data_IF_176909558854
#
_entry.id   IF_176909558854
#
_cell.length_a   1.000
_cell.length_b   1.000
_cell.length_c   1.000
_cell.angle_alpha   90.00
_cell.angle_beta   90.00
_cell.angle_gamma   90.00
#
_symmetry.space_group_name_H-M   'P 1'
#
loop_
_entity.id
_entity.type
_entity.pdbx_description
1 polymer ?
#
# COMPACT_ATOMS: atom_id res chain seq x y z
N UNK A 1 -4.11 -28.20 21.26
CA UNK A 1 -3.38 -27.23 20.84
C UNK A 1 -4.01 -27.07 19.42
N UNK A 2 -4.14 -25.55 18.65
CA UNK A 2 -4.65 -25.88 17.68
C UNK A 2 -3.10 -26.12 16.75
N UNK A 3 -3.33 -26.80 15.64
CA UNK A 3 -2.04 -26.78 14.44
C UNK A 3 -1.19 -25.10 14.47
N UNK A 4 0.23 -25.20 14.00
CA UNK A 4 0.58 -24.31 13.48
C UNK A 4 -0.18 -23.91 12.13
N UNK A 5 -0.49 -22.36 11.37
CA UNK A 5 -0.72 -22.12 10.35
C UNK A 5 0.23 -21.57 9.63
N UNK A 6 -0.14 -21.71 8.13
CA UNK A 6 0.95 -20.84 7.34
C UNK A 6 0.08 -19.88 6.78
N UNK A 7 0.47 -18.61 6.51
CA UNK A 7 -0.22 -17.21 6.67
C UNK A 7 0.51 -16.56 5.52
N UNK A 8 0.06 -15.79 4.36
CA UNK A 8 0.32 -14.89 2.91
C UNK A 8 0.18 -13.71 3.81
N UNK A 9 1.54 -12.86 3.80
CA UNK A 9 1.27 -11.47 4.02
C UNK A 9 0.97 -10.75 2.42
N UNK A 10 -0.32 -10.57 2.20
CA UNK A 10 -1.33 -10.27 1.16
C UNK A 10 -1.43 -8.66 0.77
N UNK A 11 -0.42 -8.18 -0.13
CA UNK A 11 -0.94 -6.61 -0.50
C UNK A 11 -1.81 -6.53 -1.65
N UNK A 12 -1.81 -7.49 -2.42
CA UNK A 12 -2.12 -7.41 -4.11
C UNK A 12 -1.46 -7.01 -5.04
N UNK A 13 0.22 -6.54 -4.42
CA UNK A 13 1.27 -6.48 -5.51
C UNK A 13 1.78 -7.17 -6.00
N UNK A 14 2.37 -7.44 -7.01
CA UNK A 14 2.95 -8.75 -7.94
C UNK A 14 3.55 -9.48 -6.86
N UNK A 15 4.07 -9.43 -5.95
CA UNK A 15 5.29 -10.27 -4.90
C UNK A 15 4.34 -11.10 -4.20
N UNK A 16 3.52 -10.31 -3.27
CA UNK A 16 2.75 -11.13 -2.88
C UNK A 16 1.63 -12.10 -3.34
N UNK A 17 1.14 -12.19 -4.67
CA UNK A 17 0.20 -12.53 -5.56
C UNK A 17 1.12 -13.63 -5.78
N UNK A 18 2.36 -13.72 -6.55
CA UNK A 18 3.59 -14.33 -6.54
C UNK A 18 3.81 -15.20 -5.58
N UNK A 19 4.01 -15.11 -4.72
CA UNK A 19 3.80 -15.78 -3.47
C UNK A 19 2.98 -17.22 -3.17
N UNK A 20 1.70 -16.68 -2.91
CA UNK A 20 0.59 -17.10 -3.25
C UNK A 20 0.21 -18.36 -4.28
N UNK A 21 0.31 -17.71 -5.15
CA UNK A 21 0.70 -18.67 -6.81
C UNK A 21 2.16 -19.88 -6.63
N UNK A 22 2.31 -19.37 -6.40
CA UNK A 22 3.97 -20.68 -5.78
C UNK A 22 3.27 -21.40 -4.84
N UNK A 23 2.57 -20.72 -3.59
CA UNK A 23 2.42 -21.62 -2.57
C UNK A 23 2.04 -22.90 -3.16
N UNK A 24 0.43 -22.40 -4.17
CA UNK A 24 -0.50 -23.20 -4.82
C UNK A 24 0.16 -24.26 -5.55
N UNK A 25 1.00 -24.11 -6.40
CA UNK A 25 1.62 -24.79 -7.43
C UNK A 25 2.56 -25.70 -6.78
N UNK A 26 3.45 -25.27 -5.68
CA UNK A 26 4.41 -26.29 -5.16
C UNK A 26 3.83 -27.11 -4.28
N UNK A 27 2.18 -26.78 -3.74
CA UNK A 27 1.53 -27.53 -2.79
C UNK A 27 2.28 -27.55 -0.97
N UNK A 28 2.95 -26.06 -0.95
CA UNK A 28 2.98 -25.51 -0.02
C UNK A 28 1.64 -25.55 0.96
N UNK A 29 1.89 -25.56 2.55
CA UNK A 29 0.87 -25.61 3.13
C UNK A 29 0.63 -23.64 3.27
N UNK A 30 -0.85 -23.20 2.98
CA UNK A 30 -1.43 -22.27 3.19
C UNK A 30 -2.75 -22.08 3.35
N UNK A 31 -3.22 -21.33 4.70
CA UNK A 31 -4.25 -21.44 5.58
C UNK A 31 -5.19 -20.12 5.17
N UNK A 32 -4.47 -18.97 5.09
CA UNK A 32 -4.90 -18.01 4.82
C UNK A 32 -4.07 -16.65 4.21
N UNK A 33 -4.59 -15.80 3.58
CA UNK A 33 -3.48 -14.64 3.08
C UNK A 33 -4.30 -13.24 3.77
N UNK A 34 -3.44 -12.80 4.09
CA UNK A 34 -3.85 -11.41 5.07
C UNK A 34 -3.64 -10.29 4.34
N UNK A 35 -4.57 -9.76 4.68
CA UNK A 35 -4.36 -8.36 3.73
C UNK A 35 -4.97 -7.09 4.56
N UNK A 36 -4.32 -5.55 4.83
CA UNK A 36 -4.55 -4.98 5.77
C UNK A 36 -4.75 -3.66 4.71
N UNK A 37 -5.58 -3.11 4.89
CA UNK A 37 -6.64 -2.19 3.70
C UNK A 37 -6.34 -0.89 4.62
N UNK A 38 -5.78 -0.07 4.32
CA UNK A 38 -5.83 1.66 4.41
C UNK A 38 -6.59 2.20 4.50
N UNK A 39 -7.34 2.68 5.10
CA UNK A 39 -8.47 3.91 4.93
C UNK A 39 -8.28 5.01 5.16
N UNK A 40 -8.23 6.25 3.70
CA UNK A 40 -8.07 7.44 4.11
C UNK A 40 -9.07 7.97 5.08
N UNK A 41 -10.44 7.57 4.91
CA UNK A 41 -11.14 8.48 5.88
C UNK A 41 -12.20 6.76 5.89
N UNK A 42 -13.60 7.13 6.72
CA UNK A 42 -14.45 6.29 7.30
C UNK A 42 -14.91 5.23 5.81
N UNK A 43 -15.25 6.17 4.56
CA UNK A 43 -15.65 5.57 3.40
C UNK A 43 -15.01 5.58 2.78
N UNK A 44 -13.32 5.87 2.10
CA UNK A 44 -12.54 6.35 1.27
C UNK A 44 -11.63 5.22 1.57
N UNK A 45 -11.01 3.92 0.84
CA UNK A 45 -9.86 3.27 0.86
C UNK A 45 -8.77 4.08 0.56
N UNK A 46 -7.56 3.83 1.30
CA UNK A 46 -6.49 4.48 0.66
C UNK A 46 -5.52 4.06 -0.69
N UNK A 47 -5.90 2.54 -0.79
CA UNK A 47 -5.83 2.11 -2.27
C UNK A 47 -5.97 3.15 -3.33
N UNK A 48 -5.18 2.91 -4.56
CA UNK A 48 -5.21 4.08 -5.60
C UNK A 48 -6.77 3.03 -6.01
N UNK A 49 -7.69 3.30 -6.79
CA UNK A 49 -8.79 3.04 -7.25
C UNK A 49 -8.65 2.12 -8.06
N UNK A 50 -8.19 1.96 -8.81
CA UNK A 50 -7.73 0.90 -10.10
C UNK A 50 -7.31 -0.65 -9.23
N UNK A 51 -6.14 -0.24 -8.41
CA UNK A 51 -5.91 -1.30 -7.81
C UNK A 51 -6.45 -2.23 -6.54
N UNK A 52 -7.75 -1.02 -6.11
CA UNK A 52 -8.91 -1.31 -4.86
C UNK A 52 -9.70 -2.46 -5.94
N UNK A 53 -10.32 -1.96 -7.15
CA UNK A 53 -11.29 -2.73 -7.93
C UNK A 53 -10.39 -3.64 -8.45
N UNK A 54 -9.32 -3.78 -8.97
CA UNK A 54 -8.59 -5.00 -8.87
C UNK A 54 -8.31 -5.94 -8.17
N UNK A 55 -8.20 -5.37 -6.58
CA UNK A 55 -8.62 -6.32 -5.26
C UNK A 55 -10.08 -7.00 -4.88
N UNK A 56 -10.48 -6.26 -4.79
CA UNK A 56 -12.30 -6.59 -4.89
C UNK A 56 -12.99 -7.21 -6.21
N UNK A 57 -12.39 -7.24 -7.54
CA UNK A 57 -13.37 -7.64 -8.07
C UNK A 57 -12.16 -8.43 -9.03
N UNK A 58 -11.54 -8.51 -8.95
CA UNK A 58 -10.54 -9.68 -9.65
C UNK A 58 -9.46 -11.08 -8.60
N UNK A 59 -9.01 -9.95 -8.14
CA UNK A 59 -7.76 -10.79 -7.23
C UNK A 59 -8.24 -11.45 -6.02
N UNK A 60 -9.20 -11.38 -5.45
CA UNK A 60 -9.81 -11.76 -4.14
C UNK A 60 -10.55 -12.82 -5.04
N UNK A 61 -11.86 -12.69 -5.49
CA UNK A 61 -11.90 -13.75 -6.21
C UNK A 61 -11.77 -14.87 -7.18
N UNK A 62 -10.16 -14.54 -7.18
CA UNK A 62 -9.55 -15.96 -8.12
C UNK A 62 -8.75 -16.25 -7.20
N UNK A 63 -8.12 -15.96 -6.29
CA UNK A 63 -7.80 -16.51 -4.86
C UNK A 63 -8.49 -17.38 -4.08
N UNK A 64 -9.95 -16.87 -3.77
CA UNK A 64 -10.76 -17.63 -3.37
C UNK A 64 -11.34 -19.14 -4.18
N UNK A 65 -11.60 -19.36 -5.38
CA UNK A 65 -11.99 -19.96 -6.74
C UNK A 65 -10.51 -21.16 -6.13
N UNK A 66 -9.86 -20.57 -5.71
CA UNK A 66 -8.04 -21.31 -5.40
C UNK A 66 -8.22 -21.93 -4.17
N UNK A 67 -8.64 -21.89 -3.65
CA UNK A 67 -9.40 -22.22 -1.80
C UNK A 67 -8.42 -21.34 -0.81
N UNK A 68 -7.86 -19.99 -1.43
CA UNK A 68 -7.06 -19.64 0.08
C UNK A 68 -8.42 -18.37 0.49
N UNK A 69 -8.26 -18.74 1.89
CA UNK A 69 -8.80 -17.58 2.50
C UNK A 69 -8.57 -15.95 2.61
N UNK A 70 -9.34 -15.47 2.43
CA UNK A 70 -8.65 -14.29 2.57
C UNK A 70 -9.10 -13.04 3.67
N UNK A 71 -8.81 -12.58 4.48
CA UNK A 71 -8.35 -12.40 5.80
C UNK A 71 -8.19 -10.43 5.17
N UNK A 72 -9.40 -10.15 5.68
CA UNK A 72 -9.31 -8.11 5.48
C UNK A 72 -9.22 -7.60 6.47
N UNK A 73 -8.14 -7.03 6.74
CA UNK A 73 -7.86 -5.77 7.97
C UNK A 73 -8.12 -4.55 8.04
N UNK A 74 -8.82 -4.05 8.56
CA UNK A 74 -8.64 -2.33 8.79
C UNK A 74 -8.04 -1.77 9.66
N UNK A 75 -7.58 -0.82 10.21
CA UNK A 75 -7.71 0.11 11.54
C UNK A 75 -9.09 0.91 11.88
N UNK A 76 -8.82 1.27 13.09
CA UNK A 76 -10.03 1.68 13.51
C UNK A 76 -9.38 3.43 13.69
N UNK A 77 -8.37 3.76 13.00
CA UNK A 77 -7.97 4.78 12.61
C UNK A 77 -7.43 4.70 11.14
N UNK A 78 -7.86 6.23 11.05
CA UNK A 78 -7.82 6.49 9.02
C UNK A 78 -6.96 7.53 8.87
N UNK A 79 -6.23 7.47 7.75
CA UNK A 79 -5.46 8.60 7.31
C UNK A 79 -5.73 10.05 8.22
N UNK A 80 -6.85 10.40 7.71
CA UNK A 80 -7.45 11.70 7.96
C UNK A 80 -7.25 11.81 9.80
N UNK A 81 -7.83 10.70 10.33
CA UNK A 81 -7.28 10.92 11.98
C UNK A 81 -6.26 11.19 12.25
N UNK A 82 -5.27 10.21 11.54
CA UNK A 82 -3.71 10.59 11.95
C UNK A 82 -3.35 12.19 11.44
N UNK A 83 -4.23 12.57 10.49
CA UNK A 83 -3.35 14.19 9.67
C UNK A 83 -4.14 15.40 11.08
N UNK A 84 -5.30 14.90 10.97
CA UNK A 84 -6.14 16.13 12.00
C UNK A 84 -5.63 15.97 13.63
N UNK A 85 -4.94 14.67 13.82
CA UNK A 85 -4.25 14.39 15.57
C UNK A 85 -3.91 15.92 15.37
N UNK A 86 -3.61 15.87 17.21
CA UNK A 86 -2.89 16.75 17.74
C UNK A 86 -1.84 16.30 17.84
N UNK A 87 -0.67 17.10 18.10
CA UNK A 87 1.49 16.68 18.21
C UNK A 87 1.16 16.77 19.88
N UNK A 88 1.52 15.71 20.24
CA UNK A 88 1.37 15.77 21.96
C UNK A 88 2.20 16.17 22.67
N UNK A 89 3.65 16.35 21.90
CA UNK A 89 4.93 16.71 22.54
C UNK A 89 5.48 17.91 21.98
N UNK A 90 6.87 18.35 22.05
CA UNK A 90 7.82 18.90 21.82
C UNK A 90 7.34 20.57 21.11
N UNK A 91 8.01 21.37 20.42
CA UNK A 91 7.46 22.84 20.38
C UNK A 91 6.55 23.14 19.18
N UNK A 92 5.93 21.77 18.56
CA UNK A 92 4.78 21.91 17.73
C UNK A 92 3.60 21.46 18.52
N UNK A 93 3.49 21.06 20.10
CA UNK A 93 2.68 20.72 20.74
C UNK A 93 1.56 21.61 20.68
N UNK A 94 -0.05 20.81 20.51
CA UNK A 94 -1.24 20.74 20.40
C UNK A 94 -1.36 21.87 18.72
N UNK A 95 -0.15 21.54 18.06
CA UNK A 95 -0.58 22.00 16.21
C UNK A 95 -1.03 20.66 15.55
N UNK A 96 -2.06 20.85 14.49
CA UNK A 96 -2.21 19.56 13.95
C UNK A 96 -1.03 19.02 13.18
N UNK A 97 -1.15 17.71 13.27
CA UNK A 97 0.04 16.82 13.09
C UNK A 97 0.51 17.39 11.27
N UNK A 98 -0.67 16.70 10.33
CA UNK A 98 -0.36 17.30 9.10
C UNK A 98 -0.02 16.16 8.26
N UNK A 99 0.52 15.76 7.13
CA UNK A 99 1.08 15.12 6.13
C UNK A 99 2.36 14.12 6.67
N UNK A 100 2.43 13.16 6.88
CA UNK A 100 2.96 12.13 7.22
C UNK A 100 4.55 12.52 6.71
N UNK A 101 5.73 13.17 7.05
CA UNK A 101 7.18 13.66 6.22
C UNK A 101 7.40 12.06 6.21
N UNK A 102 8.43 11.99 5.60
CA UNK A 102 9.47 10.94 5.23
C UNK A 102 10.46 10.32 5.87
N UNK A 103 10.32 8.97 6.36
CA UNK A 103 10.58 8.51 7.29
C UNK A 103 10.21 7.24 8.17
N UNK A 104 9.58 7.50 9.00
CA UNK A 104 8.31 6.47 9.79
C UNK A 104 7.36 6.79 9.39
N UNK A 105 6.32 6.47 8.16
CA UNK A 105 5.02 6.71 8.14
C UNK A 105 3.95 6.34 9.56
N UNK A 106 3.64 7.41 9.90
CA UNK A 106 2.62 6.83 10.89
C UNK A 106 1.07 6.36 10.73
N UNK A 107 1.00 6.51 9.08
CA UNK A 107 0.11 5.21 8.53
C UNK A 107 0.25 4.01 8.37
N UNK A 108 1.62 3.74 7.96
CA UNK A 108 2.33 2.36 7.69
C UNK A 108 2.08 1.62 9.40
N UNK A 109 2.72 2.53 10.12
CA UNK A 109 2.47 2.05 11.77
C UNK A 109 1.58 1.53 12.43
N UNK A 110 0.19 2.58 12.38
CA UNK A 110 -0.61 2.76 13.07
C UNK A 110 -1.81 2.02 12.03
N UNK A 111 -1.82 2.11 10.86
CA UNK A 111 -3.37 1.90 10.15
C UNK A 111 -2.84 0.27 9.63
N UNK A 112 -1.79 -0.35 9.58
CA UNK A 112 -1.06 -1.20 8.53
C UNK A 112 -0.55 -2.09 9.89
N UNK A 113 0.84 -1.71 10.18
CA UNK A 113 1.61 -2.76 10.73
C UNK A 113 0.91 -3.13 12.10
N UNK A 114 0.12 -2.28 13.22
CA UNK A 114 -0.36 -2.23 14.12
C UNK A 114 -1.61 -3.33 14.09
N UNK A 115 -2.38 -3.45 13.25
CA UNK A 115 -3.48 -4.60 13.02
C UNK A 115 -3.06 -5.86 12.76
N UNK A 116 -2.08 -5.92 11.72
CA UNK A 116 -1.58 -7.59 11.08
C UNK A 116 -0.52 -7.76 12.86
N UNK A 117 0.22 -6.75 12.97
CA UNK A 117 0.76 -7.46 14.72
C UNK A 117 -0.24 -7.90 15.56
N UNK A 118 -2.08 -7.57 15.46
CA UNK A 118 -3.16 -7.28 16.70
C UNK A 118 -3.20 -8.90 16.21
N UNK A 119 -3.27 -9.24 14.80
CA UNK A 119 -4.15 -10.28 14.64
C UNK A 119 -2.88 -11.66 14.30
N UNK A 120 -2.06 -11.46 14.29
CA UNK A 120 -0.42 -12.10 14.77
C UNK A 120 -0.72 -12.83 15.98
N UNK A 121 -0.65 -11.84 16.99
CA UNK A 121 -0.73 -12.56 18.47
C UNK A 121 -1.65 -13.28 19.11
N UNK A 122 -2.96 -13.81 18.11
CA UNK A 122 -4.30 -14.37 17.98
C UNK A 122 -3.91 -15.64 17.35
N UNK A 123 -2.78 -15.97 16.46
CA UNK A 123 -2.42 -17.38 15.80
C UNK A 123 -2.07 -18.00 16.59
N UNK A 124 -1.96 -19.21 16.42
CA UNK A 124 -1.03 -20.65 17.03
C UNK A 124 0.01 -20.13 17.24
N UNK A 125 1.13 -20.84 18.32
CA UNK A 125 1.94 -20.78 18.17
C UNK A 125 3.07 -21.76 16.98
N UNK A 126 4.08 -21.51 16.57
CA UNK A 126 4.76 -22.02 15.49
C UNK A 126 3.92 -21.68 14.37
N UNK A 127 3.54 -20.51 14.53
CA UNK A 127 2.81 -20.03 12.84
C UNK A 127 3.94 -18.97 11.96
N UNK A 128 3.39 -19.86 10.96
CA UNK A 128 4.64 -19.59 9.83
C UNK A 128 4.33 -18.59 9.10
N UNK A 129 4.53 -17.32 8.41
CA UNK A 129 4.36 -16.41 7.49
C UNK A 129 5.17 -15.99 6.24
N UNK A 130 4.75 -16.19 5.35
CA UNK A 130 5.04 -15.95 3.85
C UNK A 130 4.86 -14.57 3.21
N UNK A 131 6.02 -14.00 3.12
CA UNK A 131 6.70 -12.55 2.69
C UNK A 131 6.90 -12.84 1.26
N UNK A 132 6.50 -11.64 0.27
CA UNK A 132 6.97 -11.24 -0.72
C UNK A 132 7.85 -10.39 -0.79
N UNK A 133 9.11 -11.26 -0.99
CA UNK A 133 10.41 -10.34 -1.13
C UNK A 133 11.13 -11.15 -2.20
N UNK A 134 11.73 -10.84 -3.65
CA UNK A 134 12.35 -11.16 -4.29
C UNK A 134 13.52 -11.79 -4.00
N UNK A 135 13.81 -12.74 -4.64
CA UNK A 135 15.16 -13.48 -4.30
C UNK A 135 16.59 -12.28 -4.80
N UNK A 136 16.21 -11.48 -5.78
CA UNK A 136 16.82 -10.29 -6.19
C UNK A 136 17.13 -9.18 -4.79
N UNK A 137 16.15 -9.06 -3.80
CA UNK A 137 16.54 -8.08 -2.83
C UNK A 137 17.03 -8.72 -1.41
N UNK A 138 18.39 -8.95 -1.59
CA UNK A 138 19.07 -9.67 -0.58
C UNK A 138 18.85 -8.95 0.59
N UNK A 139 18.95 -7.75 0.69
CA UNK A 139 19.10 -6.90 1.91
C UNK A 139 17.43 -6.93 2.77
N UNK A 140 16.64 -7.48 2.21
CA UNK A 140 15.00 -7.33 2.78
C UNK A 140 15.05 -8.66 3.23
N UNK A 141 15.62 -9.83 2.82
CA UNK A 141 15.83 -10.89 2.92
C UNK A 141 16.40 -11.62 3.98
N UNK A 142 17.63 -10.51 4.27
CA UNK A 142 18.44 -11.07 5.62
C UNK A 142 17.53 -10.42 6.83
N UNK A 143 16.66 -9.69 6.52
CA UNK A 143 15.86 -9.15 7.71
C UNK A 143 14.84 -9.76 8.19
N UNK A 144 14.60 -11.08 7.52
CA UNK A 144 13.16 -11.49 8.02
C UNK A 144 14.07 -12.66 8.84
N UNK A 145 12.54 -13.25 9.89
CA UNK A 145 12.67 -13.32 11.28
C UNK A 145 12.69 -15.13 10.86
N UNK A 146 13.89 -15.77 10.85
CA UNK A 146 14.57 -17.18 10.80
C UNK A 146 13.02 -18.53 11.79
N UNK A 147 12.94 -18.99 10.74
CA UNK A 147 11.76 -20.03 11.34
C UNK A 147 10.17 -19.61 11.47
N UNK A 148 10.15 -17.99 11.54
CA UNK A 148 9.08 -17.50 11.23
C UNK A 148 8.64 -17.12 9.95
N UNK A 149 9.65 -16.10 9.24
CA UNK A 149 9.07 -15.74 7.79
C UNK A 149 9.94 -16.21 7.09
N UNK A 150 8.82 -16.11 5.92
CA UNK A 150 9.41 -17.18 4.71
C UNK A 150 9.47 -16.67 3.31
N UNK A 151 10.68 -16.02 2.72
CA UNK A 151 9.86 -16.28 1.49
C UNK A 151 9.88 -17.33 0.02
N UNK A 152 8.79 -17.57 -0.25
CA UNK A 152 8.58 -18.48 -1.43
C UNK A 152 9.02 -17.92 -2.75
N UNK A 153 9.46 -16.86 -2.78
CA UNK A 153 10.03 -16.19 -4.04
C UNK A 153 11.61 -16.74 -3.95
N UNK A 154 12.15 -16.22 -2.83
CA UNK A 154 13.56 -16.35 -2.79
C UNK A 154 14.00 -18.45 -2.53
N UNK A 155 12.97 -18.92 -2.17
CA UNK A 155 12.98 -20.39 -1.78
C UNK A 155 12.80 -21.06 -3.24
N UNK A 156 12.20 -20.27 -4.12
CA UNK A 156 11.78 -21.60 -6.06
C UNK A 156 12.91 -20.61 -6.56
N UNK A 157 13.91 -19.55 -6.27
CA UNK A 157 15.04 -18.47 -7.15
C UNK A 157 14.11 -17.37 -8.09
N UNK A 158 12.74 -16.91 -7.61
CA UNK A 158 12.09 -15.99 -8.59
C UNK A 158 12.73 -14.42 -8.10
N UNK A 159 13.08 -13.88 -8.81
CA UNK A 159 13.49 -12.64 -8.97
C UNK A 159 11.75 -11.56 -8.79
N UNK A 160 12.45 -10.25 -9.34
CA UNK A 160 11.03 -9.36 -9.30
C UNK A 160 10.41 -9.64 -10.15
N UNK A 161 11.42 -9.81 -11.60
CA UNK A 161 11.06 -10.21 -12.94
C UNK A 161 10.19 -10.92 -13.18
N UNK A 162 10.49 -12.35 -12.49
CA UNK A 162 9.97 -13.62 -12.34
C UNK A 162 8.28 -13.67 -12.06
N UNK A 163 8.30 -12.68 -10.51
CA UNK A 163 7.21 -12.46 -9.86
C UNK A 163 6.47 -11.81 -11.00
N UNK A 164 6.49 -10.66 -11.74
CA UNK A 164 5.81 -10.27 -12.62
C UNK A 164 5.24 -10.65 -13.69
N UNK A 165 5.56 -11.73 -14.59
CA UNK A 165 5.89 -12.86 -15.29
C UNK A 165 4.60 -13.70 -15.02
N UNK A 166 4.89 -14.04 -13.86
CA UNK A 166 4.09 -15.34 -13.01
C UNK A 166 2.51 -14.99 -12.71
N UNK A 167 2.55 -13.47 -12.25
CA UNK A 167 1.19 -12.84 -12.11
C UNK A 167 0.76 -12.19 -13.52
N UNK A 168 1.27 -11.75 -14.67
CA UNK A 168 0.60 -11.16 -15.64
C UNK A 168 0.04 -12.94 -16.45
N UNK A 169 0.70 -13.70 -16.74
CA UNK A 169 0.24 -15.08 -17.18
C UNK A 169 -1.32 -15.52 -16.19
N UNK A 170 -0.98 -15.28 -15.71
CA UNK A 170 -2.24 -15.85 -14.16
C UNK A 170 -3.29 -14.72 -14.29
N UNK A 171 -2.90 -13.79 -14.67
CA UNK A 171 -4.13 -12.49 -14.99
C UNK A 171 -4.53 -11.64 -13.66
N UNK A 172 -3.32 -11.95 -12.98
CA UNK A 172 -3.53 -11.37 -11.38
C UNK A 172 -2.28 -10.13 -11.17
N UNK A 173 -1.64 -9.34 -12.15
CA UNK A 173 -1.17 -8.33 -12.46
C UNK A 173 -2.16 -6.76 -12.11
N UNK A 174 -1.65 -6.41 -11.43
CA UNK A 174 -2.75 -4.91 -11.15
C UNK A 174 -2.17 -4.03 -12.08
N UNK A 175 -3.58 -3.80 -12.79
CA UNK A 175 -3.39 -2.36 -13.55
C UNK A 175 -2.65 -1.23 -13.09
N UNK A 176 -2.49 -0.83 -11.51
CA UNK A 176 -1.19 -0.03 -11.01
C UNK A 176 -0.06 0.27 -11.80
N UNK A 177 0.33 -1.05 -12.36
CA UNK A 177 1.76 -1.09 -13.07
C UNK A 177 1.83 -0.13 -14.00
N UNK A 178 0.65 0.20 -14.72
CA UNK A 178 0.83 1.03 -16.02
C UNK A 178 1.38 2.16 -15.58
N UNK A 179 0.96 3.11 -14.42
CA UNK A 179 1.23 3.98 -13.83
C UNK A 179 2.61 4.08 -12.82
N UNK A 180 2.51 3.30 -12.06
CA UNK A 180 3.32 2.99 -11.21
C UNK A 180 4.59 2.33 -11.10
N UNK A 181 5.49 1.73 -10.12
CA UNK A 181 6.50 1.04 -10.26
C UNK A 181 6.15 -0.15 -8.80
N UNK A 182 5.42 0.64 -7.68
CA UNK A 182 4.70 0.14 -6.65
C UNK A 182 3.27 0.27 -6.01
N UNK A 183 2.62 -0.68 -5.75
CA UNK A 183 2.04 -0.22 -4.79
C UNK A 183 1.74 0.76 -3.81
N UNK A 184 1.12 1.45 -3.29
CA UNK A 184 0.48 2.38 -2.56
C UNK A 184 -0.37 3.29 -2.59
N UNK A 185 0.04 3.75 -0.88
CA UNK A 185 -1.60 4.56 -0.93
C UNK A 185 -1.66 5.98 -1.69
N UNK A 186 -3.01 6.20 -2.67
CA UNK A 186 -2.91 7.17 -3.10
C UNK A 186 -2.11 8.57 -2.58
N UNK A 187 -2.61 8.93 -1.45
CA UNK A 187 -2.16 10.06 -0.77
C UNK A 187 -0.92 9.89 0.01
N UNK A 188 0.48 9.09 -0.44
CA UNK A 188 1.36 8.91 -0.18
C UNK A 188 2.51 10.12 -0.62
N UNK A 189 3.17 10.48 0.51
CA UNK A 189 4.18 11.99 0.49
C UNK A 189 5.80 11.12 -0.47
N UNK A 190 5.82 9.75 -0.51
CA UNK A 190 6.91 9.12 -1.51
C UNK A 190 6.39 9.12 -2.92
N UNK A 191 5.07 9.17 -3.25
CA UNK A 191 4.58 8.89 -4.76
C UNK A 191 5.15 10.24 -5.47
N UNK A 192 5.63 9.80 -6.53
CA UNK A 192 6.29 10.25 -8.00
C UNK A 192 5.25 10.97 -8.19
N UNK A 193 6.25 12.32 -9.59
CA UNK A 193 5.10 13.23 -10.23
C UNK A 193 4.35 12.66 -10.74
N UNK A 194 4.55 11.32 -11.93
CA UNK A 194 3.21 10.53 -12.51
C UNK A 194 2.62 10.02 -11.97
N UNK A 195 2.51 9.55 -10.89
CA UNK A 195 1.69 9.23 -9.86
C UNK A 195 0.85 10.08 -9.10
N UNK A 196 1.28 11.37 -8.96
CA UNK A 196 0.43 12.31 -8.51
C UNK A 196 -0.42 12.76 -9.75
N UNK A 197 0.25 12.91 -10.79
CA UNK A 197 -0.44 13.30 -12.52
C UNK A 197 -1.72 12.28 -12.48
N UNK A 198 -1.40 11.40 -13.00
CA UNK A 198 -2.66 10.16 -12.34
C UNK A 198 -3.28 10.58 -11.59
N UNK A 199 -3.57 10.71 -10.63
CA UNK A 199 -4.41 10.98 -9.56
C UNK A 199 -5.48 12.36 -9.90
N UNK A 200 -4.38 13.28 -10.45
CA UNK A 200 -5.46 14.53 -10.55
C UNK A 200 -5.64 14.59 -12.23
N UNK A 201 -5.94 13.57 -12.96
CA UNK A 201 -6.12 13.97 -14.19
C UNK A 201 -7.58 12.96 -13.79
N UNK A 202 -7.51 11.57 -13.42
CA UNK A 202 -8.39 10.36 -13.03
C UNK A 202 -9.35 10.80 -11.94
N UNK A 203 -8.55 11.54 -10.65
CA UNK A 203 -9.09 10.92 -9.56
C UNK A 203 -9.44 12.55 -8.81
N UNK A 204 -10.36 13.54 -9.91
CA UNK A 204 -10.28 15.05 -8.98
C UNK A 204 -11.02 14.91 -7.44
N UNK A 205 -11.74 14.48 -7.44
CA UNK A 205 -12.49 14.19 -6.26
C UNK A 205 -11.40 13.60 -5.03
N UNK A 206 -10.92 12.61 -5.43
CA UNK A 206 -9.61 12.30 -4.35
C UNK A 206 -8.46 13.13 -4.28
N UNK A 207 -7.69 14.20 -5.52
CA UNK A 207 -7.08 15.22 -5.48
C UNK A 207 -8.00 16.39 -4.54
N UNK A 208 -9.63 16.96 -4.73
CA UNK A 208 -9.93 18.03 -3.84
C UNK A 208 -9.87 17.40 -3.01
N UNK A 209 -9.83 15.79 -2.21
CA UNK A 209 -9.74 15.81 -0.97
C UNK A 209 -8.60 16.46 -0.05
N UNK A 210 -7.07 16.15 -0.90
CA UNK A 210 -5.99 16.52 -0.21
C UNK A 210 -5.90 17.78 0.10
N UNK A 211 -6.36 18.39 -0.87
CA UNK A 211 -6.34 20.56 -1.09
C UNK A 211 -6.90 20.85 -0.35
N UNK A 212 -8.24 20.22 0.50
CA UNK A 212 -9.24 20.45 1.62
C UNK A 212 -8.09 20.20 2.98
N UNK A 213 -7.46 18.79 2.94
CA UNK A 213 -6.35 18.49 4.01
C UNK A 213 -5.20 19.80 4.44
N UNK A 214 -4.80 19.98 3.35
CA UNK A 214 -3.59 21.24 2.48
C UNK A 214 -4.09 22.89 3.39
N UNK A 215 -5.82 22.58 3.30
CA UNK A 215 -6.08 24.17 3.47
C UNK A 215 -6.47 24.49 5.15
N UNK A 216 -6.48 23.47 5.96
CA UNK A 216 -6.20 23.28 7.33
C UNK A 216 -5.53 23.69 8.12
N UNK A 217 -5.72 25.02 8.89
CA UNK A 217 -5.09 25.81 9.65
C UNK A 217 -4.12 25.36 10.65
N UNK A 218 -2.93 25.73 11.47
CA UNK A 218 -2.03 25.38 12.46
C UNK A 218 -1.35 23.73 12.35
N UNK A 219 -1.31 23.93 10.79
CA UNK A 219 -0.29 22.53 10.96
C UNK A 219 0.96 22.47 11.27
N UNK A 220 1.33 21.30 11.78
CA UNK A 220 2.86 21.17 12.40
C UNK A 220 3.99 21.73 10.83
N UNK A 221 3.38 20.75 10.15
CA UNK A 221 4.26 21.20 8.73
C UNK A 221 3.20 21.68 7.67
N UNK A 222 3.48 22.90 6.54
CA UNK A 222 2.58 23.06 5.34
C UNK A 222 3.30 21.68 4.49
N UNK A 223 4.45 21.30 4.20
CA UNK A 223 4.64 20.06 3.45
C UNK A 223 4.11 18.90 3.04
N UNK A 224 3.55 18.32 2.09
CA UNK A 224 3.01 17.30 1.72
C UNK A 224 4.27 16.30 1.94
N UNK A 225 5.12 16.83 0.84
CA UNK A 225 6.45 16.05 0.61
C UNK A 225 7.86 16.49 0.94
N UNK A 226 9.14 16.69 1.25
CA UNK A 226 10.49 16.64 1.50
C UNK A 226 10.48 18.33 0.96
N UNK A 227 9.76 18.55 -0.25
CA UNK A 227 10.03 19.89 -0.57
C UNK A 227 9.01 20.77 -0.54
N UNK A 228 8.07 20.04 -1.15
CA UNK A 228 6.41 20.53 -1.87
C UNK A 228 5.68 21.13 -0.81
N UNK A 229 4.36 21.46 -0.71
CA UNK A 229 2.84 21.67 -0.70
C UNK A 229 2.23 20.91 -1.39
N UNK A 230 1.25 20.17 -1.07
CA UNK A 230 0.04 19.84 -2.37
C UNK A 230 -0.17 20.84 -3.14
N UNK A 231 -0.42 21.60 -2.68
CA UNK A 231 -1.09 23.29 -3.48
C UNK A 231 0.11 23.25 -3.96
N UNK A 232 1.32 23.42 -4.16
CA UNK A 232 1.93 24.12 -4.86
C UNK A 232 2.73 22.61 -5.93
N UNK A 233 1.89 21.21 -6.21
CA UNK A 233 1.94 20.17 -7.41
C UNK A 233 0.96 20.58 -8.22
N UNK A 234 -0.42 21.23 -7.25
CA UNK A 234 -1.52 21.57 -7.97
C UNK A 234 -1.44 22.54 -8.65
N UNK A 235 -1.04 23.44 -8.19
CA UNK A 235 -0.18 24.94 -9.57
C UNK A 235 0.25 24.47 -10.65
N UNK A 236 1.24 23.55 -10.14
CA UNK A 236 2.54 23.16 -11.45
C UNK A 236 1.69 22.56 -12.35
N UNK A 237 0.52 21.59 -11.90
CA UNK A 237 0.00 20.77 -12.81
C UNK A 237 -1.41 21.44 -13.97
N UNK A 238 -1.84 22.54 -13.07
CA UNK A 238 -2.68 23.73 -13.81
C UNK A 238 -1.84 24.02 -14.69
N UNK A 239 -0.82 24.64 -14.61
CA UNK A 239 0.53 25.40 -15.37
C UNK A 239 0.49 24.90 -16.49
N UNK A 240 1.06 23.68 -16.63
CA UNK A 240 1.56 22.49 -17.42
C UNK A 240 -0.47 22.07 -18.33
N UNK A 241 -1.16 22.33 -17.78
CA UNK A 241 -2.42 22.17 -18.91
C UNK A 241 -2.85 23.01 -19.56
N UNK A 242 -2.69 24.20 -18.94
CA UNK A 242 -3.17 25.75 -19.68
C UNK A 242 -2.05 25.75 -20.60
N UNK A 243 -0.81 25.57 -20.82
CA UNK A 243 0.30 25.24 -21.74
C UNK A 243 0.09 24.49 -22.72
N UNK A 244 -0.34 23.13 -22.71
CA UNK A 244 -1.12 22.36 -23.60
C UNK A 244 -2.15 22.28 -23.90
N UNK A 245 -3.09 23.42 -23.57
CA UNK A 245 -3.96 24.02 -24.30
C UNK A 245 -3.71 24.95 -25.09
N UNK A 246 -2.92 26.08 -24.64
CA UNK A 246 -2.49 26.96 -25.99
C UNK A 246 -1.51 26.49 -26.99
N UNK A 247 -0.82 25.36 -26.77
CA UNK A 247 -0.45 24.71 -27.98
C UNK A 247 -1.69 24.16 -28.45
N UNK A 248 -2.44 23.29 -28.33
CA UNK A 248 -3.44 22.70 -29.82
C UNK A 248 -3.99 24.02 -30.03
N UNK A 249 -4.28 25.16 -29.81
CA UNK A 249 -4.91 26.26 -30.38
C UNK A 249 -4.12 26.95 -31.45
N UNK A 250 -2.69 26.27 -31.48
CA UNK A 250 -1.76 27.11 -32.15
C UNK A 250 -1.03 26.53 -33.58
#
# INVERSE_FOLDING_TARGET
>A
MERPKFIASCSFGKDSLATILLAKEHGEPLDEAVYCEVMFDKGISGEVPEHRDFIYNTAIPALERMGVKIIVLRSEKTYVDLFTGRVTRGPKKGMVRSFPLCGKCAVQRDCKIRPIQRYQKNLPPGTVQYIGIAQDEQERLLRLESGRQVSLLAKYNFTEQDAWQLCEKAGLLSPVYAFTDRGGCWFCPNAKLPELRHLYDHHPDLWARMLELQAIPGKATEKFNRTQKFSDIDVLFRQEDGKAALRQAA
#
